data_IF_116385978988
#
_entry.id   IF_116385978988
#
_cell.length_a   1.000
_cell.length_b   1.000
_cell.length_c   1.000
_cell.angle_alpha   90.00
_cell.angle_beta   90.00
_cell.angle_gamma   90.00
#
_symmetry.space_group_name_H-M   'P 1'
#
loop_
_entity.id
_entity.type
_entity.pdbx_description
1 polymer ?
#
# COMPACT_ATOMS: atom_id res chain seq x y z
N UNK A 1 4.24 35.82 -25.79
CA UNK A 1 3.54 34.69 -25.74
C UNK A 1 3.12 34.65 -24.52
N UNK A 2 1.72 34.80 -24.50
CA UNK A 2 0.35 34.47 -23.43
C UNK A 2 0.24 33.89 -23.55
N UNK A 3 0.80 32.64 -22.22
CA UNK A 3 -0.03 31.35 -22.04
C UNK A 3 -1.06 31.26 -21.83
N UNK A 4 -2.31 30.42 -22.21
CA UNK A 4 -3.33 30.23 -21.68
C UNK A 4 -3.93 28.72 -21.41
N UNK A 5 -4.62 28.74 -19.92
CA UNK A 5 -4.85 27.56 -20.00
C UNK A 5 -6.50 27.41 -20.40
N UNK A 6 -6.59 26.26 -21.25
CA UNK A 6 -7.89 25.83 -21.62
C UNK A 6 -8.61 24.79 -20.72
N UNK A 7 -9.58 24.87 -20.06
CA UNK A 7 -10.30 23.42 -19.45
C UNK A 7 -11.52 23.85 -19.39
N UNK A 8 -12.56 22.86 -19.94
CA UNK A 8 -13.53 22.70 -19.29
C UNK A 8 -14.25 24.37 -20.74
N UNK A 9 -13.96 24.58 -21.47
CA UNK A 9 -14.22 25.24 -22.50
C UNK A 9 -14.71 26.69 -21.23
N UNK A 10 -13.06 26.25 -20.95
CA UNK A 10 -13.17 27.86 -19.91
C UNK A 10 -11.49 28.41 -20.59
N UNK A 11 -11.28 29.94 -20.95
CA UNK A 11 -10.06 30.17 -21.61
C UNK A 11 -9.40 31.05 -19.77
N UNK A 12 -8.38 30.95 -19.76
CA UNK A 12 -7.74 31.74 -18.52
C UNK A 12 -6.55 32.20 -18.99
N UNK A 13 -5.67 33.11 -18.36
CA UNK A 13 -4.56 33.45 -18.85
C UNK A 13 -3.57 33.05 -17.72
N UNK A 14 -2.92 32.62 -18.11
CA UNK A 14 -1.59 32.26 -16.57
C UNK A 14 -0.37 33.36 -16.61
N UNK A 15 -0.60 34.29 -15.94
CA UNK A 15 0.78 34.99 -15.48
C UNK A 15 2.10 34.46 -14.68
N UNK A 16 1.86 33.09 -14.23
CA UNK A 16 2.84 33.08 -13.53
C UNK A 16 2.71 31.02 -14.07
N UNK A 17 3.94 30.20 -13.78
CA UNK A 17 3.80 29.18 -14.21
C UNK A 17 5.28 28.52 -13.51
N UNK A 18 4.88 27.43 -12.78
CA UNK A 18 6.26 26.40 -12.56
C UNK A 18 5.85 25.23 -12.60
N UNK A 19 6.12 24.33 -13.54
CA UNK A 19 5.69 23.07 -13.76
C UNK A 19 6.77 22.20 -13.52
N UNK A 20 6.72 21.13 -12.99
CA UNK A 20 7.21 20.07 -13.09
C UNK A 20 7.06 18.72 -14.30
N UNK A 21 8.09 18.17 -15.01
CA UNK A 21 7.09 17.65 -16.10
C UNK A 21 7.94 15.97 -15.66
N UNK A 22 6.98 14.76 -15.29
CA UNK A 22 7.63 13.90 -15.13
C UNK A 22 6.84 12.85 -16.09
N UNK A 23 7.54 11.62 -16.57
CA UNK A 23 6.99 10.55 -16.82
C UNK A 23 6.74 9.86 -16.34
N UNK A 24 5.34 9.24 -16.61
CA UNK A 24 4.68 8.28 -15.74
C UNK A 24 4.68 7.06 -16.64
N UNK A 25 4.92 6.09 -15.66
CA UNK A 25 4.69 4.83 -16.64
C UNK A 25 3.62 3.39 -15.62
N UNK A 26 4.06 2.41 -16.32
CA UNK A 26 3.15 1.92 -14.92
C UNK A 26 2.99 -0.14 -15.97
N UNK A 27 2.67 -0.76 -15.22
CA UNK A 27 1.82 -1.86 -15.66
C UNK A 27 0.61 -2.59 -16.34
N UNK A 28 0.08 -2.78 -17.73
CA UNK A 28 -1.29 -3.08 -17.74
C UNK A 28 -1.18 -4.80 -17.16
N UNK A 29 -1.63 -5.35 -15.88
CA UNK A 29 -2.02 -6.58 -15.43
C UNK A 29 -2.41 -7.31 -16.65
N UNK A 30 -3.77 -7.01 -17.09
CA UNK A 30 -5.10 -7.76 -18.52
C UNK A 30 -4.09 -8.31 -19.39
N UNK A 31 -3.00 -7.05 -19.93
CA UNK A 31 -2.26 -7.45 -21.53
C UNK A 31 -1.19 -8.25 -20.73
N UNK A 32 -0.18 -8.10 -19.68
CA UNK A 32 1.20 -8.71 -19.32
C UNK A 32 2.15 -7.68 -19.91
N UNK A 33 1.98 -6.50 -20.35
CA UNK A 33 2.45 -5.63 -20.91
C UNK A 33 2.96 -4.52 -20.21
N UNK A 34 3.79 -3.61 -20.64
CA UNK A 34 4.14 -2.51 -19.86
C UNK A 34 3.15 -1.42 -20.25
N UNK A 35 2.23 -0.62 -20.02
CA UNK A 35 1.71 0.68 -20.33
C UNK A 35 2.40 1.61 -21.30
N UNK A 36 2.16 2.00 -22.06
CA UNK A 36 2.82 3.63 -23.00
C UNK A 36 3.10 4.57 -21.61
N UNK A 37 4.57 5.07 -22.13
CA UNK A 37 5.07 5.76 -21.02
C UNK A 37 4.38 6.81 -21.52
N UNK A 38 4.24 8.29 -20.26
CA UNK A 38 3.25 9.20 -21.08
C UNK A 38 3.88 10.65 -20.19
N UNK A 39 4.00 11.54 -20.64
CA UNK A 39 4.26 12.93 -20.34
C UNK A 39 3.18 13.58 -18.92
N UNK A 40 3.51 13.57 -17.94
CA UNK A 40 2.34 14.01 -16.97
C UNK A 40 3.05 15.58 -16.21
N UNK A 41 1.91 15.94 -16.05
CA UNK A 41 2.60 17.30 -14.93
C UNK A 41 2.59 16.95 -13.75
N UNK A 42 3.17 16.86 -13.01
CA UNK A 42 3.80 16.41 -11.71
C UNK A 42 3.12 16.77 -10.58
N UNK A 43 2.93 16.47 -9.43
CA UNK A 43 2.01 16.91 -8.44
C UNK A 43 3.23 18.26 -7.66
N UNK A 44 2.79 19.02 -7.39
CA UNK A 44 3.44 20.45 -6.31
C UNK A 44 4.13 21.35 -7.80
N UNK A 45 2.93 21.18 -8.73
CA UNK A 45 3.05 22.03 -10.07
C UNK A 45 2.06 23.05 -9.65
N UNK A 46 2.87 24.03 -9.98
CA UNK A 46 2.28 25.85 -9.43
C UNK A 46 1.35 26.36 -10.38
N UNK A 47 0.25 27.27 -10.77
CA UNK A 47 0.31 28.46 -11.74
C UNK A 47 -0.61 29.15 -11.22
N UNK A 48 -0.09 30.60 -11.33
CA UNK A 48 -1.36 31.85 -11.42
C UNK A 48 -1.76 31.92 -12.24
N UNK A 49 -3.34 32.29 -12.24
CA UNK A 49 -4.39 32.51 -13.45
C UNK A 49 -4.86 33.60 -13.17
N UNK A 50 -5.20 34.72 -14.04
CA UNK A 50 -5.32 36.00 -14.06
C UNK A 50 -7.22 35.48 -14.58
N UNK A 51 -8.30 35.07 -14.01
CA UNK A 51 -9.26 34.99 -14.39
C UNK A 51 -10.20 35.22 -13.55
N UNK A 52 -11.74 35.53 -13.67
CA UNK A 52 -12.52 35.66 -12.21
C UNK A 52 -13.03 34.09 -11.52
N UNK A 53 -13.28 34.56 -10.18
CA UNK A 53 -12.95 33.65 -9.56
C UNK A 53 -14.34 32.00 -9.94
N UNK A 54 -15.55 33.02 -9.82
CA UNK A 54 -16.28 32.08 -10.60
C UNK A 54 -15.82 30.93 -11.55
N UNK A 55 -15.38 31.27 -12.72
CA UNK A 55 -14.40 30.61 -13.61
C UNK A 55 -13.36 29.28 -12.94
N UNK A 56 -12.88 29.59 -12.03
CA UNK A 56 -11.81 28.96 -11.18
C UNK A 56 -12.41 27.98 -10.84
N UNK A 57 -13.35 27.81 -9.92
CA UNK A 57 -14.65 26.61 -9.51
C UNK A 57 -14.84 25.89 -10.38
N UNK A 58 -15.14 26.38 -11.76
CA UNK A 58 -15.53 25.28 -13.00
C UNK A 58 -14.40 24.28 -13.13
N UNK A 59 -13.24 25.11 -13.49
CA UNK A 59 -12.10 24.20 -13.72
C UNK A 59 -11.86 23.48 -12.52
N UNK A 60 -11.74 23.48 -11.10
CA UNK A 60 -11.86 22.81 -10.42
C UNK A 60 -12.56 21.56 -9.85
N UNK A 61 -13.55 21.74 -10.39
CA UNK A 61 -15.22 20.42 -10.40
C UNK A 61 -14.50 19.61 -11.73
N UNK A 62 -14.31 20.60 -12.88
CA UNK A 62 -14.15 19.86 -13.82
C UNK A 62 -12.56 19.09 -13.90
N UNK A 63 -11.57 19.77 -13.10
CA UNK A 63 -10.21 19.03 -13.12
C UNK A 63 -9.41 19.04 -14.61
N UNK A 64 -8.17 19.08 -14.54
CA UNK A 64 -7.56 19.12 -15.56
C UNK A 64 -7.14 17.77 -16.56
N UNK A 65 -7.03 17.87 -18.03
CA UNK A 65 -6.52 17.25 -18.20
C UNK A 65 -7.28 15.71 -19.08
N UNK A 66 -7.14 14.50 -19.53
CA UNK A 66 -7.75 13.15 -20.34
C UNK A 66 -8.15 12.11 -19.39
N UNK A 67 -7.38 12.15 -18.18
CA UNK A 67 -7.10 10.96 -17.70
C UNK A 67 -7.59 10.93 -15.63
N UNK A 68 -8.71 12.26 -15.77
CA UNK A 68 -9.72 12.17 -14.39
C UNK A 68 -9.85 11.23 -13.55
N UNK A 69 -11.04 10.08 -14.40
CA UNK A 69 -11.44 9.10 -14.22
C UNK A 69 -10.39 7.86 -13.24
N UNK A 70 -8.71 8.35 -13.61
CA UNK A 70 -8.20 7.52 -12.79
C UNK A 70 -7.33 8.18 -11.78
N UNK A 71 -7.76 9.26 -11.33
CA UNK A 71 -7.74 10.21 -10.42
C UNK A 71 -6.53 11.01 -10.56
N UNK A 72 -6.07 11.45 -11.85
CA UNK A 72 -5.48 12.22 -12.40
C UNK A 72 -6.02 13.49 -12.73
N UNK A 73 -5.64 14.92 -12.82
CA UNK A 73 -6.13 16.19 -13.39
C UNK A 73 -6.53 17.11 -11.79
N UNK A 74 -6.44 16.57 -10.81
CA UNK A 74 -7.06 17.26 -9.38
C UNK A 74 -6.05 18.50 -9.60
N UNK A 75 -7.01 19.22 -9.32
CA UNK A 75 -6.36 20.80 -8.93
C UNK A 75 -6.86 21.37 -7.98
N UNK A 76 -6.25 22.16 -7.04
CA UNK A 76 -6.37 23.11 -5.61
C UNK A 76 -6.34 24.51 -6.16
N UNK A 77 -7.66 25.42 -5.77
CA UNK A 77 -7.01 26.65 -5.70
C UNK A 77 -6.55 27.16 -4.12
N UNK A 78 -5.28 27.58 -3.91
CA UNK A 78 -4.74 28.25 -2.85
C UNK A 78 -5.03 27.00 -1.99
N UNK A 79 -4.38 26.13 -2.14
CA UNK A 79 -3.56 24.72 -1.58
C UNK A 79 -4.05 25.31 0.47
N UNK A 80 -4.60 24.99 1.15
CA UNK A 80 -4.75 24.90 2.65
C UNK A 80 -3.04 24.98 2.61
N UNK A 81 -2.01 24.39 1.99
CA UNK A 81 -0.74 23.56 2.12
C UNK A 81 -0.08 25.75 2.03
N UNK A 82 -0.59 26.38 1.20
CA UNK A 82 0.13 27.55 0.66
C UNK A 82 -0.63 28.64 1.32
N UNK A 83 -2.00 28.96 1.93
CA UNK A 83 -2.32 30.03 1.86
C UNK A 83 -3.10 29.86 3.79
N UNK A 84 -2.66 28.72 4.48
CA UNK A 84 -3.37 28.80 5.66
C UNK A 84 -2.15 29.28 6.38
N UNK A 85 -2.66 30.77 7.13
CA UNK A 85 -1.06 30.66 7.86
C UNK A 85 -0.43 29.62 8.56
N UNK A 86 0.88 29.56 8.27
CA UNK A 86 1.74 28.73 8.81
C UNK A 86 1.46 28.00 10.53
N UNK A 87 0.77 29.17 10.84
CA UNK A 87 0.05 29.35 12.78
C UNK A 87 -1.50 28.33 12.51
N UNK A 88 -2.46 28.21 11.39
CA UNK A 88 -3.62 27.49 11.56
C UNK A 88 -3.30 26.31 10.63
N UNK A 89 -2.31 26.04 10.50
CA UNK A 89 -1.82 24.47 10.46
C UNK A 89 -1.60 24.47 11.61
N UNK A 90 -2.29 23.58 12.27
CA UNK A 90 -1.89 22.38 13.45
C UNK A 90 -0.40 22.27 13.42
N UNK A 91 1.38 22.85 13.17
CA UNK A 91 1.60 22.56 13.74
C UNK A 91 1.83 22.56 15.56
N UNK A 92 1.94 21.30 15.93
CA UNK A 92 2.74 21.24 17.43
C UNK A 92 3.21 22.40 17.59
N UNK A 93 2.80 22.81 18.74
CA UNK A 93 3.36 23.75 20.01
C UNK A 93 5.04 24.17 18.98
N UNK A 94 5.20 24.89 18.98
CA UNK A 94 6.58 26.44 18.37
C UNK A 94 7.68 24.90 17.76
N UNK A 95 7.70 24.85 17.12
CA UNK A 95 9.58 24.51 16.24
C UNK A 95 9.98 25.58 16.43
N UNK A 96 10.68 25.93 17.06
CA UNK A 96 11.76 27.15 17.23
C UNK A 96 12.47 27.11 15.37
N UNK A 97 13.01 27.65 15.03
CA UNK A 97 13.50 28.10 13.43
C UNK A 97 15.00 26.87 13.39
N UNK A 98 14.92 25.65 13.33
CA UNK A 98 15.68 24.54 13.31
C UNK A 98 16.73 25.17 12.24
N UNK A 99 18.13 25.86 12.65
CA UNK A 99 19.15 26.11 11.95
C UNK A 99 19.92 24.75 12.01
N UNK A 100 19.81 24.12 10.58
CA UNK A 100 20.23 22.78 10.36
C UNK A 100 21.64 22.80 10.96
N UNK A 101 22.20 22.53 12.00
CA UNK A 101 23.44 22.72 12.51
C UNK A 101 24.10 21.43 12.05
N UNK A 102 23.62 20.41 11.13
CA UNK A 102 23.99 19.36 10.29
C UNK A 102 24.22 18.46 11.29
N UNK A 103 23.41 18.35 13.01
CA UNK A 103 23.76 17.78 13.84
C UNK A 103 22.35 16.69 14.08
N UNK A 104 22.35 15.52 14.53
CA UNK A 104 21.31 14.54 14.73
C UNK A 104 20.71 15.30 16.22
N UNK A 105 19.35 15.23 16.11
CA UNK A 105 19.02 15.76 16.94
C UNK A 105 18.62 15.05 17.63
N UNK A 106 18.58 14.84 19.01
CA UNK A 106 18.78 13.93 20.30
C UNK A 106 17.06 13.60 20.56
N UNK A 107 16.61 12.43 20.22
CA UNK A 107 15.73 11.96 20.62
C UNK A 107 15.19 11.55 21.72
N UNK A 108 13.90 12.86 22.27
CA UNK A 108 13.31 13.29 23.36
C UNK A 108 11.70 12.06 23.36
N UNK A 109 11.23 12.21 24.76
CA UNK A 109 9.86 11.41 25.04
C UNK A 109 8.89 11.87 24.52
N UNK A 110 8.66 13.19 23.58
CA UNK A 110 7.98 13.22 22.51
C UNK A 110 7.63 12.69 21.07
N UNK A 111 8.96 12.27 21.16
CA UNK A 111 9.20 11.66 20.00
C UNK A 111 8.71 10.30 19.67
N UNK A 112 7.98 9.64 20.65
CA UNK A 112 7.69 7.92 21.02
C UNK A 112 6.71 7.86 20.13
N UNK A 113 5.71 8.22 19.49
CA UNK A 113 4.59 8.39 18.78
C UNK A 113 4.94 8.12 17.42
N UNK A 114 6.00 8.95 17.10
CA UNK A 114 6.67 8.85 15.99
C UNK A 114 7.44 7.94 15.39
N UNK A 115 8.23 7.64 16.52
CA UNK A 115 9.16 6.30 16.45
C UNK A 115 8.41 4.77 16.67
N UNK A 116 6.94 5.00 17.42
CA UNK A 116 6.38 4.08 17.21
C UNK A 116 5.82 4.00 15.84
N UNK A 117 5.16 5.01 15.15
CA UNK A 117 4.86 4.40 13.64
C UNK A 117 6.17 4.38 12.56
N UNK A 118 7.09 4.79 13.01
CA UNK A 118 8.43 4.57 12.12
C UNK A 118 8.43 2.96 12.45
N UNK A 119 8.67 2.19 13.60
CA UNK A 119 9.03 0.96 13.74
C UNK A 119 7.66 0.00 13.18
N UNK A 120 6.59 0.41 13.80
CA UNK A 120 5.32 -0.08 13.19
C UNK A 120 5.30 -0.64 11.23
N UNK A 121 5.56 0.80 10.78
CA UNK A 121 5.66 0.53 8.59
C UNK A 121 6.98 -0.09 8.53
N UNK A 122 8.46 0.14 9.23
CA UNK A 122 9.07 -1.10 8.78
C UNK A 122 8.83 -2.23 9.28
N UNK A 123 8.30 -2.82 10.31
CA UNK A 123 7.89 -4.18 10.91
C UNK A 123 6.91 -4.44 9.85
N UNK A 124 5.72 -3.86 9.23
CA UNK A 124 4.97 -4.04 8.08
C UNK A 124 5.53 -4.63 6.80
N UNK A 125 6.45 -3.75 6.52
CA UNK A 125 7.32 -4.16 5.30
C UNK A 125 7.85 -5.09 5.51
N UNK A 126 8.52 -5.29 5.94
CA UNK A 126 9.77 -7.06 6.79
C UNK A 126 9.09 -7.71 6.48
N UNK A 127 7.68 -7.79 6.86
CA UNK A 127 6.96 -9.03 7.27
C UNK A 127 6.27 -9.23 5.84
N UNK A 128 6.01 -8.36 5.11
CA UNK A 128 5.67 -8.37 3.87
C UNK A 128 6.81 -9.02 2.26
N UNK A 129 8.15 -8.36 2.33
CA UNK A 129 9.22 -8.58 2.09
C UNK A 129 9.58 -9.98 2.32
N UNK A 130 9.30 -10.46 3.35
CA UNK A 130 9.93 -12.02 3.63
C UNK A 130 8.65 -12.88 3.25
N UNK A 131 7.29 -12.34 3.54
CA UNK A 131 6.02 -13.39 2.57
C UNK A 131 6.48 -13.78 1.66
N UNK A 132 6.61 -12.53 0.78
CA UNK A 132 6.45 -12.49 -1.00
C UNK A 132 7.31 -13.62 -1.33
N UNK A 133 9.11 -13.25 -0.45
CA UNK A 133 10.17 -14.45 -1.00
C UNK A 133 9.80 -15.53 -0.61
N UNK A 134 9.35 -15.96 0.56
CA UNK A 134 8.86 -17.25 1.13
C UNK A 134 8.31 -17.89 -0.17
N UNK A 135 6.63 -17.73 -0.17
CA UNK A 135 5.80 -18.48 -1.16
C UNK A 135 6.33 -17.93 -2.81
N UNK A 136 7.11 -17.10 -3.24
CA UNK A 136 7.45 -17.29 -4.83
C UNK A 136 7.84 -18.73 -4.40
N UNK A 137 8.40 -19.85 -3.69
CA UNK A 137 8.71 -20.82 -4.16
C UNK A 137 7.90 -21.85 -3.97
N UNK A 138 7.50 -22.67 -5.45
CA UNK A 138 6.70 -23.70 -5.54
C UNK A 138 6.35 -24.23 -4.37
N UNK A 139 8.20 -25.35 -4.20
CA UNK A 139 7.90 -26.51 -3.39
C UNK A 139 7.60 -25.91 -1.80
N UNK A 140 7.72 -24.95 -1.36
CA UNK A 140 7.66 -24.15 -0.02
C UNK A 140 6.34 -24.32 -0.17
N UNK A 141 5.26 -23.76 -0.84
CA UNK A 141 3.71 -23.71 -0.63
C UNK A 141 3.27 -25.09 -0.54
N UNK A 142 3.32 -26.10 -1.20
CA UNK A 142 3.46 -27.64 -1.46
C UNK A 142 3.48 -28.39 0.12
N UNK A 143 4.71 -28.10 0.26
CA UNK A 143 4.91 -28.84 2.08
C UNK A 143 4.46 -27.97 2.97
N UNK A 144 4.08 -26.45 3.03
CA UNK A 144 4.22 -25.84 4.27
C UNK A 144 2.38 -25.27 4.12
N UNK A 145 1.80 -25.15 3.01
CA UNK A 145 0.43 -25.04 3.04
C UNK A 145 -0.38 -25.66 2.27
N UNK A 146 0.56 -26.49 1.24
CA UNK A 146 -0.50 -28.12 1.26
C UNK A 146 -1.14 -27.46 -0.06
N UNK A 147 -0.45 -26.89 -0.87
CA UNK A 147 -0.94 -26.26 -1.96
C UNK A 147 -0.08 -26.49 -3.11
N UNK A 148 -1.06 -27.21 -4.43
CA UNK A 148 -0.28 -28.12 -5.14
C UNK A 148 -1.41 -28.11 -6.31
N UNK A 149 -0.69 -28.00 -7.86
CA UNK A 149 -1.82 -27.80 -8.99
C UNK A 149 -3.19 -27.93 -9.38
N UNK A 150 -3.88 -28.77 -7.94
CA UNK A 150 -5.18 -29.40 -8.20
C UNK A 150 -6.15 -28.24 -7.04
N UNK A 151 -5.02 -27.81 -6.12
CA UNK A 151 -5.69 -27.36 -5.10
C UNK A 151 -4.72 -26.13 -4.66
N UNK A 152 -5.10 -24.86 -3.86
CA UNK A 152 -6.30 -24.51 -3.84
C UNK A 152 -7.17 -24.17 -5.65
N UNK A 153 -8.31 -24.51 -5.73
CA UNK A 153 -9.13 -24.27 -6.81
C UNK A 153 -9.02 -22.55 -6.99
N UNK A 154 -9.53 -21.62 -8.15
CA UNK A 154 -9.51 -20.28 -7.80
C UNK A 154 -11.30 -19.84 -7.31
N UNK A 155 -12.01 -20.51 -7.20
CA UNK A 155 -13.13 -20.04 -6.02
C UNK A 155 -12.73 -20.65 -4.88
N UNK A 156 -12.19 -21.29 -4.31
CA UNK A 156 -11.35 -21.57 -2.65
C UNK A 156 -10.79 -20.42 -2.60
N UNK A 157 -9.70 -20.16 -3.69
CA UNK A 157 -9.12 -19.04 -3.40
C UNK A 157 -9.66 -17.47 -3.02
N UNK A 158 -10.88 -17.58 -4.08
CA UNK A 158 -11.73 -16.27 -4.08
C UNK A 158 -12.24 -16.37 -2.76
N UNK A 159 -12.87 -17.22 -2.02
CA UNK A 159 -13.33 -17.32 -0.65
C UNK A 159 -12.34 -16.79 0.09
N UNK A 160 -11.16 -17.79 -0.18
CA UNK A 160 -10.26 -16.97 0.97
C UNK A 160 -10.10 -15.82 1.07
N UNK A 161 -9.93 -15.55 0.07
CA UNK A 161 -9.72 -13.67 -0.07
C UNK A 161 -10.60 -12.45 0.28
N UNK A 162 -12.00 -13.62 0.61
CA UNK A 162 -12.93 -12.10 0.64
C UNK A 162 -13.15 -12.51 2.63
N UNK A 163 -13.19 -13.95 2.97
CA UNK A 163 -12.43 -13.67 4.39
C UNK A 163 -11.39 -12.98 4.75
N UNK A 164 -10.68 -13.05 4.54
CA UNK A 164 -8.74 -12.34 4.21
C UNK A 164 -9.24 -10.94 4.27
N UNK A 165 -9.93 -10.20 3.97
CA UNK A 165 -10.59 -8.62 3.75
C UNK A 165 -11.11 -8.53 5.00
N UNK A 166 -11.71 -8.93 5.88
CA UNK A 166 -12.09 -8.70 7.33
C UNK A 166 -11.81 -9.33 8.56
N UNK A 167 -10.63 -9.55 8.17
CA UNK A 167 -9.78 -10.20 9.51
C UNK A 167 -9.41 -9.36 10.60
N UNK A 168 -10.51 -8.90 11.31
CA UNK A 168 -10.31 -7.93 12.10
C UNK A 168 -10.74 -8.38 13.88
N UNK A 169 -11.37 -8.68 13.77
CA UNK A 169 -11.54 -9.78 14.93
C UNK A 169 -11.96 -11.28 15.19
N UNK A 170 -11.92 -11.68 16.66
CA UNK A 170 -12.15 -13.06 16.58
C UNK A 170 -13.75 -13.99 15.65
N UNK A 171 -14.18 -13.07 15.55
CA UNK A 171 -15.21 -14.01 15.12
C UNK A 171 -15.12 -14.13 13.65
N UNK A 172 -14.04 -13.43 13.08
CA UNK A 172 -13.49 -13.03 11.38
C UNK A 172 -12.80 -14.65 11.56
N UNK A 173 -11.96 -14.97 12.51
CA UNK A 173 -11.15 -16.09 12.64
C UNK A 173 -12.16 -17.47 12.52
N UNK A 174 -12.71 -17.11 13.94
CA UNK A 174 -14.03 -18.02 13.66
C UNK A 174 -14.41 -18.45 12.45
N UNK A 175 -15.02 -17.58 11.56
CA UNK A 175 -15.59 -17.77 10.08
C UNK A 175 -14.53 -18.46 9.32
N UNK A 176 -12.96 -17.74 9.44
CA UNK A 176 -12.07 -18.31 7.88
C UNK A 176 -11.76 -19.60 8.89
N UNK A 177 -11.51 -20.21 9.66
CA UNK A 177 -11.66 -21.67 10.29
C UNK A 177 -12.67 -22.49 10.13
N UNK A 178 -14.08 -21.87 9.96
CA UNK A 178 -15.03 -23.09 9.92
C UNK A 178 -15.44 -23.56 8.36
N UNK A 179 -14.85 -22.50 7.75
CA UNK A 179 -14.37 -22.47 6.21
C UNK A 179 -13.17 -23.54 6.01
N UNK A 180 -12.21 -23.16 6.73
CA UNK A 180 -10.81 -23.93 6.07
C UNK A 180 -11.25 -25.34 6.33
N UNK A 181 -11.96 -25.71 7.47
CA UNK A 181 -12.11 -27.34 7.91
C UNK A 181 -13.14 -27.92 6.79
N UNK A 182 -13.84 -27.07 5.92
CA UNK A 182 -14.40 -27.70 5.15
C UNK A 182 -13.91 -27.90 3.77
N UNK A 183 -12.62 -27.69 3.38
CA UNK A 183 -12.30 -27.38 2.27
C UNK A 183 -11.72 -28.67 2.08
N UNK A 184 -11.62 -29.37 0.41
CA UNK A 184 -11.47 -30.34 0.42
C UNK A 184 -10.56 -30.07 -1.23
N UNK A 185 -9.38 -30.59 -1.51
CA UNK A 185 -8.36 -31.49 -1.02
C UNK A 185 -7.66 -30.56 0.45
N UNK A 186 -7.49 -31.51 1.39
CA UNK A 186 -7.06 -30.90 2.58
C UNK A 186 -5.68 -29.95 2.60
N UNK A 187 -5.76 -28.82 2.35
CA UNK A 187 -5.14 -27.92 2.46
C UNK A 187 -5.91 -27.27 3.87
N UNK A 188 -6.98 -26.69 4.03
CA UNK A 188 -7.25 -26.08 4.92
C UNK A 188 -6.78 -26.56 6.08
N UNK A 189 -6.12 -27.51 7.00
CA UNK A 189 -5.90 -27.82 7.53
C UNK A 189 -4.82 -26.55 8.54
N UNK A 190 -3.56 -26.68 7.20
CA UNK A 190 -2.10 -26.23 6.92
C UNK A 190 -2.64 -25.03 6.83
N UNK A 191 -3.32 -24.07 6.66
CA UNK A 191 -3.56 -22.99 6.89
C UNK A 191 -4.52 -22.65 8.17
N UNK A 192 -5.30 -23.56 8.71
CA UNK A 192 -5.94 -23.41 9.83
C UNK A 192 -4.69 -23.45 10.70
N UNK A 193 -3.80 -23.97 11.29
CA UNK A 193 -2.67 -23.89 12.01
C UNK A 193 -2.18 -22.80 11.84
N UNK A 194 -1.97 -21.97 11.40
CA UNK A 194 -1.73 -20.57 11.47
C UNK A 194 -2.65 -19.50 12.25
N UNK A 195 -3.87 -19.98 12.36
CA UNK A 195 -4.49 -19.15 12.96
C UNK A 195 -4.58 -20.16 14.72
N UNK A 196 -4.24 -20.83 14.35
CA UNK A 196 -4.67 -22.06 16.20
C UNK A 196 -3.01 -21.46 16.59
N UNK A 197 -1.70 -21.63 15.75
CA UNK A 197 -0.20 -21.81 16.74
C UNK A 197 0.33 -20.09 15.99
N UNK A 198 0.25 -19.30 17.92
CA UNK A 198 1.22 -18.52 16.82
C UNK A 198 2.43 -18.43 17.22
N UNK A 199 3.15 -19.32 17.15
CA UNK A 199 4.84 -19.27 16.97
C UNK A 199 4.63 -19.36 15.49
N UNK A 200 3.53 -20.33 15.28
CA UNK A 200 4.76 -20.86 13.66
C UNK A 200 4.38 -19.64 12.67
N UNK A 201 3.73 -18.85 12.38
CA UNK A 201 3.89 -17.64 11.72
C UNK A 201 5.38 -17.06 11.31
N UNK A 202 5.53 -16.60 13.18
CA UNK A 202 7.47 -16.13 13.05
C UNK A 202 8.25 -17.33 12.81
N UNK A 203 7.88 -18.24 13.18
CA UNK A 203 8.85 -20.04 12.59
C UNK A 203 8.98 -19.74 10.95
N UNK A 204 8.16 -19.44 10.30
CA UNK A 204 8.01 -19.64 9.00
C UNK A 204 8.75 -18.16 8.14
N UNK A 205 8.16 -16.97 9.10
CA UNK A 205 8.90 -15.56 9.12
C UNK A 205 10.82 -15.57 9.86
N UNK A 206 10.97 -16.29 9.99
CA UNK A 206 12.00 -16.57 10.51
C UNK A 206 13.74 -16.33 9.50
N UNK A 207 14.33 -15.04 9.47
CA UNK A 207 15.23 -14.21 9.10
C UNK A 207 14.01 -13.16 8.23
N UNK A 208 12.82 -12.82 8.90
CA UNK A 208 12.77 -10.80 9.03
C UNK A 208 13.94 -10.55 9.92
N UNK A 209 14.70 -9.45 9.66
CA UNK A 209 15.57 -9.02 10.86
C UNK A 209 14.66 -7.93 11.88
N UNK A 210 13.85 -8.80 11.91
CA UNK A 210 12.75 -7.84 13.07
C UNK A 210 13.57 -7.10 14.24
N UNK A 211 14.87 -6.98 14.70
CA UNK A 211 15.60 -7.04 15.63
C UNK A 211 16.49 -5.38 14.90
N UNK A 212 16.13 -5.58 13.27
CA UNK A 212 16.26 -4.05 13.03
C UNK A 212 15.44 -2.89 12.80
N UNK A 213 14.10 -3.44 12.80
CA UNK A 213 12.78 -2.55 12.54
C UNK A 213 12.52 -2.28 14.26
N UNK A 214 12.86 -3.02 15.41
CA UNK A 214 12.99 -2.77 16.58
C UNK A 214 13.95 -1.61 17.08
N UNK A 215 13.14 -0.32 17.34
CA UNK A 215 13.34 0.86 17.58
C UNK A 215 12.72 1.50 19.20
N UNK A 216 11.33 1.02 19.16
CA UNK A 216 10.80 1.13 20.31
C UNK A 216 10.41 0.09 21.47
N UNK A 217 9.86 -1.01 20.34
CA UNK A 217 9.55 -1.93 20.96
C UNK A 217 10.41 -3.07 20.98
N UNK A 218 10.82 -3.83 21.77
CA UNK A 218 11.46 -5.60 21.54
C UNK A 218 10.66 -6.09 20.67
N UNK A 219 11.71 -6.98 20.10
CA UNK A 219 11.14 -8.20 19.24
C UNK A 219 10.16 -9.00 19.55
N UNK A 220 10.41 -9.41 20.82
CA UNK A 220 9.38 -10.20 21.48
C UNK A 220 8.30 -9.40 21.59
N UNK A 221 8.05 -8.60 22.10
CA UNK A 221 6.64 -7.58 22.15
C UNK A 221 6.45 -7.60 20.91
N UNK A 222 6.40 -7.43 19.34
CA UNK A 222 6.41 -7.29 18.47
C UNK A 222 5.57 -8.77 17.93
N UNK A 223 6.26 -9.62 18.49
CA UNK A 223 6.03 -11.38 17.70
C UNK A 223 4.45 -11.72 18.73
N UNK A 224 4.49 -11.21 19.89
CA UNK A 224 3.48 -11.40 20.98
C UNK A 224 2.10 -10.51 20.65
N UNK A 225 2.12 -9.60 19.81
CA UNK A 225 1.47 -8.63 19.45
C UNK A 225 0.15 -9.08 18.58
N UNK A 226 -1.39 -9.70 18.85
CA UNK A 226 -1.99 -9.68 17.90
C UNK A 226 -2.32 -9.04 16.82
N UNK A 227 -1.62 -8.03 16.36
CA UNK A 227 -2.09 -6.94 15.24
C UNK A 227 -0.83 -7.46 14.23
N UNK A 228 0.17 -7.46 14.41
CA UNK A 228 1.64 -7.87 13.85
C UNK A 228 1.06 -9.20 13.28
N UNK A 229 0.79 -10.12 14.24
CA UNK A 229 0.63 -11.36 13.76
C UNK A 229 -0.98 -11.60 12.62
N UNK A 230 -1.85 -11.20 13.05
CA UNK A 230 -3.15 -10.89 12.23
C UNK A 230 -2.47 -10.73 10.93
N UNK A 231 -1.59 -9.18 10.57
CA UNK A 231 -1.05 -8.65 9.72
C UNK A 231 0.33 -9.56 8.67
N UNK A 232 0.85 -10.49 9.45
CA UNK A 232 1.62 -11.32 9.13
C UNK A 232 1.22 -12.74 8.47
N UNK A 233 -0.34 -13.24 8.63
CA UNK A 233 -0.53 -14.27 8.35
C UNK A 233 -1.60 -13.84 7.38
N UNK A 234 -1.88 -12.09 7.39
CA UNK A 234 -2.31 -11.54 5.94
C UNK A 234 -1.66 -11.51 5.15
N UNK A 235 -1.00 -11.16 4.75
CA UNK A 235 0.65 -10.61 4.39
C UNK A 235 0.70 -12.34 2.94
N UNK A 236 1.38 -13.33 4.11
CA UNK A 236 1.98 -15.02 3.79
C UNK A 236 0.75 -15.33 3.08
N UNK A 237 -0.54 -15.49 3.44
CA UNK A 237 -1.84 -15.84 2.45
C UNK A 237 -2.13 -14.97 1.20
N UNK A 238 -2.23 -13.60 1.41
CA UNK A 238 -2.13 -12.85 0.39
C UNK A 238 -1.08 -13.19 -0.84
N UNK A 239 0.32 -12.89 -0.29
CA UNK A 239 0.85 -13.61 -1.27
C UNK A 239 1.43 -14.94 -1.75
N UNK A 240 0.92 -15.65 -1.27
CA UNK A 240 1.00 -17.34 -1.29
C UNK A 240 -0.56 -17.02 -2.34
N UNK A 241 -1.22 -16.96 -2.59
CA UNK A 241 -2.58 -16.62 -3.20
C UNK A 241 -2.30 -16.16 -4.80
N UNK A 242 -1.19 -14.76 -4.84
CA UNK A 242 -0.91 -13.92 -6.15
C UNK A 242 -0.26 -15.59 -6.45
N UNK A 243 0.96 -15.68 -5.58
CA UNK A 243 2.08 -16.58 -6.53
C UNK A 243 1.07 -17.94 -6.57
N UNK A 244 0.19 -18.59 -6.02
CA UNK A 244 -0.35 -20.09 -6.70
C UNK A 244 -0.62 -19.15 -7.91
N UNK A 245 -1.86 -18.73 -7.99
CA UNK A 245 -2.51 -18.03 -9.09
C UNK A 245 -1.56 -17.85 -10.09
N UNK A 246 -0.79 -17.59 -10.02
CA UNK A 246 0.12 -17.37 -11.45
C UNK A 246 0.79 -18.56 -11.88
N UNK A 247 1.20 -19.44 -10.83
CA UNK A 247 1.89 -20.99 -11.17
C UNK A 247 0.25 -21.65 -12.07
N UNK A 248 -1.05 -21.67 -11.83
CA UNK A 248 -1.90 -22.25 -12.26
C UNK A 248 -2.19 -21.72 -13.96
N UNK A 249 -1.98 -20.51 -13.73
CA UNK A 249 -1.86 -19.89 -15.14
C UNK A 249 -1.06 -20.12 -16.38
N UNK A 250 0.37 -20.51 -15.43
CA UNK A 250 1.46 -20.69 -16.53
C UNK A 250 1.41 -22.17 -17.12
N UNK A 251 0.45 -22.95 -16.07
CA UNK A 251 0.30 -24.04 -16.60
C UNK A 251 -0.33 -24.65 -17.42
N UNK A 252 -1.83 -24.17 -17.30
CA UNK A 252 -3.00 -23.92 -18.69
C UNK A 252 -2.66 -23.52 -19.40
N UNK A 253 -1.79 -22.34 -19.59
CA UNK A 253 -0.70 -21.95 -20.82
C UNK A 253 0.00 -23.64 -21.89
N UNK A 254 0.55 -23.83 -20.94
CA UNK A 254 1.66 -25.17 -20.98
C UNK A 254 1.16 -26.18 -21.97
N UNK A 255 0.02 -26.14 -21.64
CA UNK A 255 -0.85 -27.39 -22.07
C UNK A 255 -2.48 -26.72 -22.67
N UNK A 256 -1.76 -26.01 -23.52
CA UNK A 256 -2.38 -25.28 -24.73
C UNK A 256 -1.72 -25.04 -25.55
#
# INVERSE_FOLDING_TARGET
MALTLKAAGIEAEISQLSLKLVRHEGWMPRAGLPKPSRLAIGAGSVCVLDCDPAKVQQILAAGLGLRRAEGFGVVQINSPFVTAPLSANSHGEDCDRWEDDGKAHELNGNDQPYLKQVENTCVRERIRERAEILVSKVSWRKDNLGWSEGAPNMSQLGNLRAFMGRLESEADINAVSTYLRGVKPDWGGKVLALFENSPLIWEWLKGVQLLECAIVSTPEEIMTDKTFRRYAILCLLSAAMRAHKRGLEKLELENT
#
